data_IF_857323552852
#
_entry.id   IF_857323552852
#
_cell.length_a   1.000
_cell.length_b   1.000
_cell.length_c   1.000
_cell.angle_alpha   90.00
_cell.angle_beta   90.00
_cell.angle_gamma   90.00
#
_symmetry.space_group_name_H-M   'P 1'
#
loop_
_entity.id
_entity.type
_entity.pdbx_description
1 polymer ?
#
# COMPACT_ATOMS: atom_id res chain seq x y z
N UNK A 1 24.37 -20.63 22.18
CA UNK A 1 24.46 -19.99 21.05
C UNK A 1 23.62 -18.82 20.67
N UNK A 2 24.04 -17.87 20.26
CA UNK A 2 23.49 -16.58 20.37
C UNK A 2 22.61 -16.74 18.66
N UNK A 3 21.26 -16.58 18.39
CA UNK A 3 20.76 -16.29 17.84
C UNK A 3 20.80 -14.56 16.95
N UNK A 4 21.89 -14.11 16.61
CA UNK A 4 21.94 -12.68 16.12
C UNK A 4 21.26 -12.52 15.02
N UNK A 5 19.95 -13.51 14.70
CA UNK A 5 19.24 -12.75 13.20
C UNK A 5 18.07 -12.44 13.19
N UNK A 6 17.54 -12.32 14.28
CA UNK A 6 16.31 -11.73 14.47
C UNK A 6 16.02 -10.45 14.88
N UNK A 7 17.19 -9.64 15.79
CA UNK A 7 17.52 -8.49 16.17
C UNK A 7 17.50 -7.30 15.31
N UNK A 8 17.93 -7.93 14.16
CA UNK A 8 18.60 -6.80 12.76
C UNK A 8 17.57 -5.92 12.17
N UNK A 9 16.10 -7.07 12.35
CA UNK A 9 15.34 -6.72 11.38
C UNK A 9 13.95 -5.78 12.07
N UNK A 10 13.89 -5.47 13.47
CA UNK A 10 12.91 -4.53 13.63
C UNK A 10 13.56 -3.02 14.25
N UNK A 11 14.78 -3.01 14.60
CA UNK A 11 14.82 -1.65 14.42
C UNK A 11 14.88 -0.48 14.12
N UNK A 12 13.97 -0.35 13.03
CA UNK A 12 13.63 0.58 12.03
C UNK A 12 12.46 1.29 11.91
N UNK A 13 11.84 1.43 13.51
CA UNK A 13 10.46 2.22 12.95
C UNK A 13 9.95 3.41 13.99
N UNK A 14 11.43 3.90 15.18
CA UNK A 14 12.08 4.70 16.18
C UNK A 14 11.77 6.20 15.90
N UNK A 15 12.34 6.56 14.57
CA UNK A 15 12.45 7.85 14.13
C UNK A 15 11.32 8.14 13.42
N UNK A 16 10.32 8.48 13.35
CA UNK A 16 9.84 10.09 13.00
C UNK A 16 8.11 10.06 13.60
N UNK A 17 8.02 10.51 14.99
CA UNK A 17 7.00 11.05 15.25
C UNK A 17 7.27 12.79 16.07
N UNK A 18 6.82 13.33 15.43
CA UNK A 18 6.61 15.10 15.80
C UNK A 18 6.58 16.03 15.00
N UNK A 19 4.99 16.25 14.70
CA UNK A 19 4.26 18.00 14.04
C UNK A 19 2.99 17.37 14.48
N UNK A 20 2.52 17.92 15.85
CA UNK A 20 0.47 18.18 15.39
C UNK A 20 0.43 19.30 15.01
N UNK A 21 -1.39 19.11 14.44
CA UNK A 21 -1.45 20.39 13.59
C UNK A 21 -1.69 21.32 14.47
N UNK A 22 -1.46 22.36 13.83
CA UNK A 22 -1.79 23.87 14.10
C UNK A 22 -3.38 24.04 14.86
N UNK A 23 -3.91 24.71 16.00
CA UNK A 23 -5.07 25.37 16.80
C UNK A 23 -5.26 26.17 15.64
N UNK A 24 -6.62 25.87 15.12
CA UNK A 24 -7.31 27.09 13.88
C UNK A 24 -7.95 28.31 15.45
N UNK A 25 -7.20 29.58 15.54
CA UNK A 25 -7.98 30.50 16.17
C UNK A 25 -9.02 31.29 14.76
N UNK A 26 -10.46 31.56 15.76
CA UNK A 26 -11.12 31.92 15.04
C UNK A 26 -11.05 33.47 15.32
N UNK A 27 -10.96 34.47 14.26
CA UNK A 27 -11.13 35.54 14.40
C UNK A 27 -11.62 36.37 13.41
N UNK A 28 -13.34 37.21 14.15
CA UNK A 28 -14.07 37.72 13.68
C UNK A 28 -14.06 38.26 11.95
N UNK A 29 -14.82 38.93 11.16
CA UNK A 29 -14.72 40.17 10.34
C UNK A 29 -16.41 40.26 9.72
N UNK A 30 -16.77 41.02 10.08
CA UNK A 30 -18.57 41.55 9.80
C UNK A 30 -18.27 42.27 8.69
N UNK A 31 -19.20 41.99 7.47
CA UNK A 31 -19.85 42.66 6.37
C UNK A 31 -21.08 42.30 6.17
N UNK A 32 -22.49 42.83 7.16
CA UNK A 32 -23.42 43.43 6.55
C UNK A 32 -23.56 44.15 5.39
N UNK A 33 -24.68 44.48 4.35
CA UNK A 33 -26.05 44.08 4.17
C UNK A 33 -26.56 44.83 2.64
N UNK A 34 -27.86 44.46 2.21
CA UNK A 34 -28.72 43.71 2.63
C UNK A 34 -29.89 43.86 1.88
N UNK A 35 -31.09 42.64 1.30
CA UNK A 35 -32.08 42.53 0.54
C UNK A 35 -31.61 42.35 -0.53
N UNK A 36 -33.16 41.80 -1.43
CA UNK A 36 -34.60 41.70 -1.31
C UNK A 36 -35.17 40.42 -1.99
N UNK A 37 -36.45 40.16 -1.34
CA UNK A 37 -37.10 38.89 -1.98
C UNK A 37 -37.60 39.13 -3.57
N UNK A 38 -38.00 37.76 -4.25
CA UNK A 38 -39.14 37.76 -4.61
C UNK A 38 -38.89 35.97 -4.75
N UNK A 39 -40.54 35.55 -4.48
CA UNK A 39 -40.84 34.57 -4.82
C UNK A 39 -41.52 34.31 -6.72
N UNK A 40 -41.20 33.06 -7.81
CA UNK A 40 -42.23 32.75 -8.22
C UNK A 40 -42.30 31.61 -8.33
N UNK A 41 -43.18 30.53 -8.60
CA UNK A 41 -43.43 29.33 -8.93
C UNK A 41 -43.61 29.16 -10.58
N UNK A 42 -43.03 28.31 -11.25
CA UNK A 42 -44.08 27.69 -12.83
C UNK A 42 -43.50 26.33 -12.96
N UNK A 43 -44.37 25.02 -12.79
CA UNK A 43 -44.28 24.11 -13.36
C UNK A 43 -43.11 22.91 -14.00
N UNK A 44 -43.18 21.68 -13.01
CA UNK A 44 -42.92 20.50 -13.79
C UNK A 44 -43.48 20.25 -14.70
N UNK A 45 -42.71 19.55 -16.13
CA UNK A 45 -43.11 18.44 -16.71
C UNK A 45 -42.22 16.71 -16.51
N UNK A 46 -43.15 15.69 -15.91
CA UNK A 46 -42.50 15.24 -16.07
C UNK A 46 -42.11 14.01 -16.91
N UNK A 47 -40.56 13.39 -17.18
CA UNK A 47 -40.16 12.41 -18.61
C UNK A 47 -39.54 11.56 -17.68
N UNK A 48 -40.23 9.99 -17.70
CA UNK A 48 -39.33 8.99 -16.96
C UNK A 48 -38.24 8.92 -17.20
N UNK A 49 -37.04 8.22 -15.84
CA UNK A 49 -35.83 7.92 -16.16
C UNK A 49 -35.21 7.55 -17.23
N UNK A 50 -34.88 7.48 -18.05
CA UNK A 50 -33.72 6.76 -19.18
C UNK A 50 -32.24 6.24 -18.42
N UNK A 51 -32.40 5.01 -18.28
CA UNK A 51 -30.90 4.93 -17.43
C UNK A 51 -29.15 5.55 -17.88
N UNK A 52 -29.18 6.43 -17.55
CA UNK A 52 -27.54 6.89 -17.07
C UNK A 52 -26.88 5.65 -16.65
N UNK A 53 -25.66 5.34 -17.55
CA UNK A 53 -24.60 4.38 -17.34
C UNK A 53 -24.02 5.14 -15.98
N UNK A 54 -23.76 4.58 -15.11
CA UNK A 54 -22.31 5.08 -14.27
C UNK A 54 -21.30 5.17 -14.73
N UNK A 55 -20.63 6.40 -14.98
CA UNK A 55 -18.93 6.08 -16.03
C UNK A 55 -18.28 6.39 -14.71
N UNK A 56 -17.61 5.16 -14.50
CA UNK A 56 -16.72 4.75 -12.79
C UNK A 56 -15.56 5.86 -13.03
N UNK A 57 -15.63 6.81 -12.65
CA UNK A 57 -14.79 7.63 -12.37
C UNK A 57 -13.68 7.26 -11.24
N UNK A 58 -13.03 5.78 -11.66
CA UNK A 58 -11.53 5.58 -10.84
C UNK A 58 -10.31 6.22 -11.56
N UNK A 59 -10.43 7.72 -11.29
CA UNK A 59 -9.56 8.93 -11.56
C UNK A 59 -8.26 9.16 -10.89
N UNK A 60 -7.68 8.35 -10.28
CA UNK A 60 -6.72 8.33 -9.57
C UNK A 60 -5.15 8.44 -10.78
N UNK A 61 -5.75 9.83 -10.59
CA UNK A 61 -4.70 10.19 -12.31
C UNK A 61 -3.53 10.93 -11.72
N UNK A 62 -2.21 9.93 -11.36
CA UNK A 62 -0.81 10.92 -11.73
C UNK A 62 -1.13 11.73 -12.45
N UNK A 63 -0.79 13.16 -12.76
CA UNK A 63 -0.84 14.15 -13.82
C UNK A 63 0.63 13.83 -14.79
N UNK A 64 0.10 12.79 -15.61
CA UNK A 64 1.17 12.73 -16.34
C UNK A 64 1.14 12.80 -17.89
N UNK A 65 2.39 13.40 -18.55
CA UNK A 65 2.28 13.72 -19.82
C UNK A 65 1.96 12.82 -20.61
N UNK A 66 1.32 12.77 -21.88
CA UNK A 66 0.96 11.99 -22.45
C UNK A 66 1.34 12.21 -24.41
N UNK A 67 1.51 13.82 -24.35
CA UNK A 67 2.34 13.72 -25.32
C UNK A 67 3.65 12.66 -25.58
N UNK A 68 3.94 11.88 -26.42
CA UNK A 68 5.10 10.63 -26.59
C UNK A 68 6.17 12.07 -26.14
N UNK A 69 6.17 13.52 -27.03
CA UNK A 69 7.50 14.13 -27.49
C UNK A 69 7.48 15.21 -26.65
N UNK A 70 6.88 15.03 -25.29
CA UNK A 70 7.06 15.74 -24.07
C UNK A 70 7.56 15.27 -23.09
N UNK A 71 7.29 13.67 -23.05
CA UNK A 71 7.25 12.76 -21.83
C UNK A 71 9.05 12.99 -21.37
N UNK A 72 9.21 12.91 -20.13
CA UNK A 72 10.63 12.53 -19.11
C UNK A 72 10.85 11.14 -19.11
N UNK A 73 12.09 10.94 -19.55
CA UNK A 73 12.54 9.60 -19.55
C UNK A 73 12.07 8.79 -18.71
N UNK A 74 11.77 7.63 -18.56
CA UNK A 74 11.38 6.36 -17.60
C UNK A 74 12.86 6.37 -16.35
N UNK A 75 13.89 6.34 -17.48
CA UNK A 75 15.05 6.08 -16.71
C UNK A 75 15.67 7.46 -15.69
N UNK A 76 15.34 8.72 -16.04
CA UNK A 76 15.55 10.13 -15.01
C UNK A 76 14.91 9.81 -13.75
N UNK A 77 13.96 8.86 -13.76
CA UNK A 77 13.03 8.83 -12.19
C UNK A 77 13.61 8.11 -11.14
N UNK A 78 13.23 8.15 -10.37
CA UNK A 78 13.84 7.35 -8.99
C UNK A 78 13.57 5.92 -9.17
N UNK A 79 14.49 5.42 -8.91
CA UNK A 79 14.58 3.47 -9.19
C UNK A 79 12.83 2.75 -8.67
N UNK A 80 12.89 3.20 -7.69
CA UNK A 80 11.60 2.85 -6.87
C UNK A 80 10.32 3.87 -7.36
N UNK A 81 9.80 4.46 -8.31
CA UNK A 81 8.56 5.10 -8.77
C UNK A 81 8.73 4.40 -10.38
N UNK A 82 9.89 3.53 -10.90
CA UNK A 82 10.00 3.77 -11.95
C UNK A 82 8.88 3.11 -12.41
N UNK A 83 7.99 2.00 -11.75
CA UNK A 83 7.25 0.63 -12.42
C UNK A 83 5.89 1.37 -11.90
N UNK A 84 5.98 2.13 -10.58
CA UNK A 84 4.52 3.10 -10.66
C UNK A 84 4.20 3.75 -11.51
N UNK A 85 5.05 4.70 -12.75
CA UNK A 85 5.20 5.11 -13.65
C UNK A 85 4.71 4.31 -14.81
N UNK A 86 5.48 3.29 -15.00
CA UNK A 86 5.05 2.43 -16.14
C UNK A 86 3.87 1.89 -15.94
N UNK A 87 3.39 2.02 -14.76
CA UNK A 87 1.90 1.53 -14.90
C UNK A 87 0.99 2.09 -14.86
N UNK A 88 1.32 3.16 -14.47
CA UNK A 88 0.53 4.33 -14.64
C UNK A 88 0.11 4.40 -16.54
N UNK A 89 1.28 4.73 -17.09
CA UNK A 89 1.10 4.67 -18.64
C UNK A 89 0.84 3.07 -19.09
N UNK A 90 0.73 2.36 -18.92
CA UNK A 90 0.21 1.08 -19.68
C UNK A 90 -1.55 0.81 -18.81
N UNK A 91 -1.48 1.43 -18.07
CA UNK A 91 -3.05 1.29 -17.56
C UNK A 91 -3.94 2.39 -18.69
N UNK A 92 -3.58 3.55 -19.06
CA UNK A 92 -4.13 4.54 -19.71
C UNK A 92 -3.50 4.13 -21.28
N UNK A 93 -2.58 3.46 -21.87
CA UNK A 93 -2.15 3.01 -23.11
C UNK A 93 -1.56 3.86 -23.93
N UNK A 94 -1.82 3.11 -25.20
CA UNK A 94 -0.59 4.16 -26.28
C UNK A 94 -1.34 6.21 -26.41
N UNK A 95 -0.71 6.60 -27.13
CA UNK A 95 -1.53 7.73 -27.03
C UNK A 95 -1.68 8.11 -28.70
N UNK A 96 -2.70 7.53 -29.14
CA UNK A 96 -3.35 7.65 -30.62
C UNK A 96 -4.63 8.32 -30.84
N UNK A 97 -5.49 8.95 -29.52
CA UNK A 97 -6.68 9.89 -29.92
C UNK A 97 -6.82 11.42 -30.39
N UNK A 98 -5.70 11.58 -31.49
CA UNK A 98 -5.03 12.87 -32.09
C UNK A 98 -6.19 13.17 -33.21
N UNK A 99 -7.14 13.86 -33.06
CA UNK A 99 -8.26 14.80 -34.04
C UNK A 99 -7.41 15.07 -35.42
N UNK A 100 -7.85 14.71 -36.23
CA UNK A 100 -7.27 14.56 -37.98
C UNK A 100 -6.85 16.08 -38.04
N UNK A 101 -7.27 16.60 -37.82
CA UNK A 101 -7.48 18.41 -38.16
C UNK A 101 -5.85 18.52 -37.44
N UNK A 102 -5.33 17.88 -36.66
CA UNK A 102 -3.83 18.50 -35.60
C UNK A 102 -2.94 17.62 -36.38
N UNK A 103 -3.26 17.25 -37.66
CA UNK A 103 -1.97 16.42 -38.34
C UNK A 103 -1.49 17.25 -39.56
N UNK A 104 -1.50 18.23 -39.11
CA UNK A 104 -1.07 19.87 -40.21
C UNK A 104 0.05 19.37 -40.29
N UNK A 105 0.96 19.26 -39.81
CA UNK A 105 2.48 19.18 -39.87
C UNK A 105 2.98 18.20 -41.11
N UNK A 106 3.77 19.31 -41.61
CA UNK A 106 4.29 18.81 -42.96
C UNK A 106 5.89 18.46 -43.43
N UNK A 107 6.43 17.80 -43.47
CA UNK A 107 7.57 17.74 -43.65
C UNK A 107 8.27 18.50 -44.97
N UNK A 108 9.07 18.41 -44.97
CA UNK A 108 10.20 19.36 -46.43
C UNK A 108 9.30 19.01 -47.87
N UNK A 109 8.89 17.44 -48.05
CA UNK A 109 8.60 17.47 -48.96
C UNK A 109 7.27 16.40 -49.38
N UNK A 110 6.10 17.60 -48.77
CA UNK A 110 4.73 17.24 -48.59
C UNK A 110 4.07 16.03 -47.58
N UNK A 111 5.33 14.97 -46.83
CA UNK A 111 4.74 13.72 -46.65
C UNK A 111 3.97 14.35 -44.79
N UNK A 112 3.54 13.33 -44.65
CA UNK A 112 3.25 13.45 -43.22
C UNK A 112 3.05 12.24 -42.27
N UNK A 113 2.43 12.15 -41.07
CA UNK A 113 2.44 10.74 -40.38
C UNK A 113 0.81 10.50 -40.85
N UNK A 114 0.26 9.18 -41.10
CA UNK A 114 -1.15 8.81 -41.75
C UNK A 114 -1.97 8.10 -40.64
N UNK A 115 -2.59 8.30 -40.25
CA UNK A 115 -3.67 7.99 -39.16
C UNK A 115 -4.08 6.34 -40.04
N UNK A 116 -3.83 5.89 -40.87
CA UNK A 116 -4.51 4.51 -40.83
C UNK A 116 -2.89 3.50 -40.25
N UNK A 117 -2.08 4.37 -40.53
CA UNK A 117 -1.00 3.72 -39.47
C UNK A 117 -1.27 3.01 -38.12
N UNK A 118 -1.95 3.98 -37.25
CA UNK A 118 -2.91 3.11 -35.85
C UNK A 118 -3.52 1.68 -36.32
N UNK A 119 -4.16 1.67 -37.69
CA UNK A 119 -5.09 0.82 -37.88
C UNK A 119 -4.58 -0.77 -37.66
N UNK A 120 -2.81 -0.37 -38.22
CA UNK A 120 -2.34 -1.52 -38.43
C UNK A 120 -1.32 -1.84 -37.10
N UNK A 121 -0.90 -0.79 -36.32
CA UNK A 121 0.14 -1.13 -35.41
C UNK A 121 -0.69 -0.72 -34.34
N UNK A 122 -2.27 -0.58 -33.99
CA UNK A 122 -2.47 -0.13 -32.82
C UNK A 122 -1.70 -0.22 -31.32
N UNK A 123 -1.13 -1.48 -31.03
CA UNK A 123 -0.72 -2.10 -29.38
C UNK A 123 0.11 -1.47 -29.08
N UNK A 124 0.70 -0.53 -29.87
CA UNK A 124 2.02 0.15 -29.46
C UNK A 124 2.60 1.83 -29.97
N UNK A 125 1.78 2.01 -31.66
CA UNK A 125 2.14 2.96 -31.97
C UNK A 125 1.78 4.59 -31.20
N UNK A 126 2.58 5.23 -30.99
CA UNK A 126 2.36 6.75 -31.02
C UNK A 126 2.91 7.84 -31.66
N UNK A 127 1.90 9.06 -31.59
CA UNK A 127 2.17 10.08 -32.13
C UNK A 127 2.47 11.20 -31.73
N UNK A 128 3.38 12.21 -31.60
CA UNK A 128 3.32 13.55 -30.93
C UNK A 128 3.04 14.86 -32.02
N UNK A 129 2.15 15.30 -31.63
CA UNK A 129 1.84 16.68 -32.99
C UNK A 129 3.25 17.35 -32.59
N UNK A 130 3.67 17.91 -31.46
CA UNK A 130 4.62 18.60 -30.64
C UNK A 130 5.62 18.54 -31.18
N UNK A 131 6.41 17.15 -31.29
CA UNK A 131 7.35 17.20 -32.03
C UNK A 131 7.08 16.61 -33.76
N UNK A 132 6.34 16.38 -34.32
CA UNK A 132 5.84 15.52 -35.32
C UNK A 132 6.52 14.63 -35.81
N UNK A 133 6.31 13.37 -34.73
CA UNK A 133 7.12 12.20 -34.58
C UNK A 133 6.47 11.10 -33.99
N UNK A 134 6.51 10.11 -34.58
CA UNK A 134 6.09 8.75 -34.12
C UNK A 134 7.14 8.18 -33.00
N UNK A 135 6.80 7.62 -32.13
CA UNK A 135 7.15 6.46 -30.48
C UNK A 135 6.55 5.52 -30.85
N UNK A 136 6.74 4.56 -29.69
CA UNK A 136 6.56 3.01 -29.52
C UNK A 136 6.35 3.08 -27.99
N UNK A 137 5.23 3.31 -27.55
CA UNK A 137 4.85 2.99 -25.98
C UNK A 137 6.08 1.74 -25.34
N UNK A 138 5.83 0.50 -25.62
CA UNK A 138 6.46 -0.55 -25.11
C UNK A 138 7.88 -0.26 -24.38
N UNK A 139 8.53 0.57 -26.24
CA UNK A 139 9.90 0.65 -26.27
C UNK A 139 10.47 1.70 -25.16
N UNK A 140 9.48 3.08 -24.89
CA UNK A 140 9.74 3.86 -23.89
C UNK A 140 9.80 3.59 -22.90
N UNK A 141 9.01 2.53 -22.73
CA UNK A 141 9.03 1.94 -21.22
C UNK A 141 10.03 1.04 -20.72
N UNK A 142 10.60 0.40 -21.67
CA UNK A 142 11.32 -0.43 -21.25
C UNK A 142 12.82 -0.69 -21.78
N UNK A 143 12.85 -0.05 -23.09
CA UNK A 143 14.46 0.03 -23.82
C UNK A 143 14.92 1.35 -23.13
N UNK A 144 16.14 1.20 -22.67
CA UNK A 144 17.70 2.14 -22.40
C UNK A 144 18.21 2.86 -23.39
N UNK A 145 17.64 3.95 -23.45
CA UNK A 145 18.46 4.97 -24.57
C UNK A 145 20.09 4.78 -24.64
N UNK A 146 20.73 4.09 -25.87
CA UNK A 146 21.66 4.25 -26.50
C UNK A 146 22.11 5.96 -26.49
N UNK A 147 23.64 6.19 -26.52
CA UNK A 147 24.29 7.01 -26.87
C UNK A 147 24.47 7.48 -28.32
N UNK A 148 24.22 5.90 -29.07
CA UNK A 148 24.33 6.18 -30.35
C UNK A 148 23.48 6.73 -30.82
N UNK A 149 24.07 7.69 -32.05
CA UNK A 149 22.82 8.53 -32.93
C UNK A 149 21.55 7.63 -33.87
N UNK A 150 20.57 7.92 -33.73
CA UNK A 150 19.43 7.35 -34.41
C UNK A 150 18.77 6.27 -34.48
N UNK A 151 19.88 5.24 -32.78
CA UNK A 151 19.07 4.30 -32.41
C UNK A 151 17.58 4.81 -31.19
N UNK A 152 17.83 5.47 -30.86
CA UNK A 152 16.82 5.68 -29.87
C UNK A 152 15.38 6.50 -31.04
N UNK A 153 15.02 6.12 -32.21
CA UNK A 153 14.08 6.97 -32.64
C UNK A 153 12.76 6.61 -32.59
N UNK A 154 12.79 5.63 -32.38
CA UNK A 154 10.96 5.08 -31.48
C UNK A 154 11.20 5.46 -29.92
N UNK A 155 11.96 6.01 -29.17
CA UNK A 155 11.77 6.07 -28.07
C UNK A 155 12.29 7.46 -27.30
N UNK A 156 13.64 7.97 -27.21
CA UNK A 156 13.71 9.32 -27.14
C UNK A 156 13.31 10.52 -28.43
N UNK A 157 13.85 10.17 -29.40
CA UNK A 157 14.15 10.76 -30.75
C UNK A 157 13.41 11.74 -31.29
N UNK A 158 12.16 10.32 -31.53
CA UNK A 158 10.99 10.44 -32.27
C UNK A 158 11.27 10.12 -33.89
N UNK A 159 10.17 9.15 -34.21
CA UNK A 159 10.46 9.15 -36.11
C UNK A 159 9.97 9.28 -36.79
N UNK A 160 10.36 10.49 -37.78
CA UNK A 160 10.42 11.54 -38.38
C UNK A 160 10.16 10.82 -40.46
N UNK A 161 11.16 9.64 -40.38
CA UNK A 161 11.78 9.31 -41.79
C UNK A 161 9.73 9.28 -42.59
N UNK A 162 9.15 9.60 -42.68
CA UNK A 162 7.91 9.24 -43.57
C UNK A 162 7.78 8.71 -44.36
N UNK A 163 9.02 8.70 -45.34
CA UNK A 163 9.26 8.36 -47.24
C UNK A 163 9.16 6.74 -46.61
N UNK A 164 10.00 6.32 -45.56
CA UNK A 164 10.04 4.68 -44.78
C UNK A 164 8.87 4.31 -44.29
N UNK A 165 7.71 4.70 -44.55
CA UNK A 165 6.49 3.76 -43.59
C UNK A 165 5.90 3.14 -44.64
N UNK A 166 5.65 3.70 -45.59
CA UNK A 166 4.99 2.91 -46.74
C UNK A 166 5.93 1.93 -48.24
N UNK A 167 7.01 1.99 -47.32
CA UNK A 167 7.90 1.51 -48.31
C UNK A 167 8.11 -0.58 -48.42
N UNK A 168 6.96 -0.67 -48.67
CA UNK A 168 6.03 -2.07 -48.37
C UNK A 168 6.58 -2.84 -47.15
N UNK A 169 7.89 -4.35 -47.47
CA UNK A 169 8.62 -5.18 -46.50
C UNK A 169 9.73 -4.51 -45.27
N UNK A 170 9.84 -2.76 -46.41
CA UNK A 170 10.92 -2.21 -45.70
C UNK A 170 10.48 -1.27 -45.23
N UNK A 171 9.03 -1.09 -44.35
CA UNK A 171 8.55 -0.29 -43.43
C UNK A 171 9.46 -0.10 -42.27
N UNK A 172 9.72 0.99 -42.00
CA UNK A 172 10.60 1.11 -40.60
C UNK A 172 9.21 0.85 -39.56
N UNK A 173 7.50 0.47 -39.50
CA UNK A 173 7.33 0.22 -38.22
C UNK A 173 7.48 -1.39 -38.26
N UNK A 174 7.73 -2.11 -39.81
CA UNK A 174 7.80 -3.29 -39.53
C UNK A 174 8.99 -3.93 -39.13
N UNK A 175 10.28 -3.08 -39.58
CA UNK A 175 11.72 -3.74 -39.00
C UNK A 175 11.66 -2.89 -37.71
N UNK A 176 10.87 -2.44 -36.99
CA UNK A 176 10.86 -1.66 -35.87
C UNK A 176 10.65 -3.44 -34.31
N UNK A 177 8.88 -3.31 -34.93
CA UNK A 177 8.38 -4.68 -34.53
C UNK A 177 9.45 -6.11 -34.79
N UNK A 178 9.93 -6.19 -35.80
CA UNK A 178 11.28 -7.23 -36.08
C UNK A 178 10.33 -8.43 -35.96
N UNK A 179 10.74 -9.15 -36.98
CA UNK A 179 10.59 -11.16 -37.13
C UNK A 179 10.58 -11.86 -35.73
N UNK A 180 11.13 -11.62 -34.81
CA UNK A 180 11.74 -12.68 -34.09
C UNK A 180 11.34 -12.31 -32.37
N UNK A 181 10.86 -12.87 -31.80
CA UNK A 181 10.51 -12.52 -30.28
C UNK A 181 11.37 -12.51 -29.55
N UNK A 182 12.77 -12.43 -30.11
CA UNK A 182 13.72 -11.84 -29.06
C UNK A 182 14.33 -10.12 -29.78
N UNK A 183 13.53 -9.63 -30.93
CA UNK A 183 13.44 -7.95 -31.19
C UNK A 183 13.48 -7.16 -29.99
N UNK A 184 14.20 -6.03 -30.03
CA UNK A 184 14.23 -4.84 -29.11
C UNK A 184 12.64 -4.89 -28.50
N UNK A 185 11.79 -4.72 -29.55
CA UNK A 185 10.10 -4.59 -29.06
C UNK A 185 9.70 -5.75 -28.32
N UNK A 186 9.55 -6.88 -29.12
CA UNK A 186 9.35 -8.05 -28.29
C UNK A 186 9.91 -8.09 -27.64
N UNK A 187 10.50 -7.88 -26.28
CA UNK A 187 11.45 -8.05 -25.24
C UNK A 187 10.40 -6.80 -24.70
N UNK A 188 10.67 -5.25 -25.03
CA UNK A 188 9.84 -4.88 -24.39
C UNK A 188 7.80 -4.68 -24.31
N UNK A 189 7.39 -5.45 -24.90
CA UNK A 189 6.18 -5.75 -25.09
C UNK A 189 6.12 -6.69 -23.93
N UNK A 190 6.85 -8.04 -23.96
CA UNK A 190 6.37 -9.10 -22.75
C UNK A 190 7.09 -8.30 -21.65
N UNK A 191 8.20 -7.17 -21.39
CA UNK A 191 7.89 -6.57 -20.41
C UNK A 191 6.99 -6.01 -19.77
N UNK A 192 6.07 -5.63 -20.62
CA UNK A 192 4.81 -4.52 -20.15
C UNK A 192 3.58 -5.63 -20.13
N UNK A 193 4.03 -7.43 -20.69
CA UNK A 193 3.15 -8.20 -20.22
C UNK A 193 2.96 -8.65 -18.44
N UNK A 194 4.55 -8.52 -18.53
CA UNK A 194 5.16 -9.28 -16.96
C UNK A 194 4.54 -8.25 -16.16
N UNK A 195 4.98 -7.20 -16.40
CA UNK A 195 4.55 -6.08 -15.03
C UNK A 195 3.07 -5.84 -14.89
N UNK A 196 2.25 -6.43 -15.99
CA UNK A 196 0.62 -6.06 -15.24
C UNK A 196 0.32 -7.64 -14.70
N UNK A 197 1.27 -8.52 -15.26
CA UNK A 197 0.40 -10.06 -14.66
C UNK A 197 1.54 -10.41 -13.41
N UNK A 198 2.08 -9.96 -12.87
CA UNK A 198 3.13 -9.56 -11.83
C UNK A 198 2.03 -9.12 -10.45
N UNK A 199 1.24 -7.79 -10.70
CA UNK A 199 0.07 -7.34 -9.73
C UNK A 199 -0.65 -8.49 -9.90
N UNK A 200 -0.95 -8.91 -10.96
CA UNK A 200 -2.42 -10.08 -10.77
C UNK A 200 -1.97 -11.47 -10.44
N UNK A 201 -1.02 -11.56 -10.24
CA UNK A 201 -0.38 -12.49 -9.33
C UNK A 201 -0.54 -12.64 -7.73
N UNK A 202 0.42 -11.54 -7.32
CA UNK A 202 -0.06 -11.29 -6.10
C UNK A 202 -1.36 -11.25 -5.76
N UNK A 203 -2.13 -10.67 -6.42
CA UNK A 203 -3.55 -10.03 -6.05
C UNK A 203 -4.38 -11.47 -6.08
N UNK A 204 -4.25 -12.61 -7.05
CA UNK A 204 -4.63 -13.45 -7.06
C UNK A 204 -4.38 -14.84 -6.27
N UNK A 205 -3.14 -14.27 -5.92
CA UNK A 205 -2.88 -15.61 -4.65
C UNK A 205 -3.57 -14.97 -3.19
N UNK A 206 -3.68 -13.54 -2.85
CA UNK A 206 -4.11 -12.89 -1.75
C UNK A 206 -5.93 -13.06 -1.63
N UNK A 207 -6.55 -13.20 -2.87
CA UNK A 207 -7.90 -13.24 -2.60
C UNK A 207 -8.19 -14.85 -3.16
N UNK A 208 -7.29 -16.19 -3.64
CA UNK A 208 -7.69 -17.12 -3.43
C UNK A 208 -6.71 -18.05 -2.80
N UNK A 209 -6.87 -17.17 -1.08
CA UNK A 209 -7.02 -18.30 -0.36
C UNK A 209 -7.86 -19.07 -0.46
N UNK A 210 -7.66 -20.30 -0.26
CA UNK A 210 -8.84 -22.01 0.29
C UNK A 210 -9.34 -21.09 0.77
N UNK A 211 -10.63 -22.40 1.48
CA UNK A 211 -11.18 -22.41 2.97
C UNK A 211 -10.31 -22.90 3.66
N UNK A 212 -9.99 -23.98 3.13
CA UNK A 212 -8.48 -24.73 3.90
C UNK A 212 -7.61 -23.78 4.74
N UNK A 213 -7.12 -23.13 3.85
CA UNK A 213 -6.24 -21.58 4.51
C UNK A 213 -6.78 -20.88 5.67
N UNK A 214 -8.11 -19.92 4.76
CA UNK A 214 -8.80 -19.26 6.07
C UNK A 214 -8.98 -20.22 7.46
N UNK A 215 -9.39 -21.61 7.22
CA UNK A 215 -9.84 -22.01 8.48
C UNK A 215 -8.56 -22.07 9.26
N UNK A 216 -7.22 -22.31 8.59
CA UNK A 216 -5.39 -22.60 9.24
C UNK A 216 -5.33 -21.54 9.82
N UNK A 217 -5.71 -20.53 9.59
CA UNK A 217 -5.62 -19.13 9.58
C UNK A 217 -6.27 -18.38 10.67
N UNK A 218 -7.50 -19.24 11.03
CA UNK A 218 -8.52 -19.03 12.17
C UNK A 218 -7.60 -19.76 13.24
N UNK A 219 -7.39 -20.91 13.39
CA UNK A 219 -6.91 -21.91 13.88
C UNK A 219 -5.55 -21.04 14.50
N UNK A 220 -4.54 -20.55 13.76
CA UNK A 220 -3.42 -19.95 14.42
C UNK A 220 -3.95 -18.60 14.93
N UNK A 221 -4.82 -17.72 15.00
CA UNK A 221 -5.22 -16.90 15.84
C UNK A 221 -5.96 -16.77 17.15
N UNK A 222 -7.01 -18.06 16.92
CA UNK A 222 -7.64 -18.21 18.20
C UNK A 222 -6.21 -19.09 19.29
N UNK A 223 -5.56 -19.56 18.63
CA UNK A 223 -4.18 -20.70 19.30
C UNK A 223 -3.28 -19.26 20.19
N UNK A 224 -2.82 -17.99 19.28
CA UNK A 224 -2.63 -17.23 19.69
C UNK A 224 -3.54 -16.22 20.63
N UNK A 225 -4.54 -16.05 20.74
CA UNK A 225 -5.42 -15.57 21.63
C UNK A 225 -5.41 -16.58 23.11
N UNK A 226 -5.85 -17.83 22.80
CA UNK A 226 -5.55 -18.97 23.80
C UNK A 226 -4.47 -18.95 24.17
N UNK A 227 -3.04 -18.50 23.85
CA UNK A 227 -1.92 -18.62 24.77
C UNK A 227 -1.75 -16.94 25.82
N UNK A 228 -2.10 -15.78 24.78
CA UNK A 228 -2.16 -14.82 25.68
C UNK A 228 -3.20 -14.54 26.94
N UNK A 229 -4.16 -15.35 26.73
CA UNK A 229 -4.94 -15.90 27.74
C UNK A 229 -4.42 -16.53 28.82
N UNK A 230 -3.69 -17.79 28.88
CA UNK A 230 -2.52 -18.64 29.42
C UNK A 230 -2.17 -17.75 30.02
N UNK A 231 -0.80 -16.80 29.50
CA UNK A 231 0.05 -16.16 29.72
C UNK A 231 -0.26 -15.30 31.72
N UNK A 232 -0.85 -14.75 31.29
CA UNK A 232 -2.38 -13.95 31.80
C UNK A 232 -2.59 -15.05 33.36
N UNK A 233 -2.92 -16.01 32.93
CA UNK A 233 -3.39 -16.77 34.08
C UNK A 233 -2.36 -17.39 34.63
N UNK A 234 -0.98 -17.79 33.97
CA UNK A 234 -0.29 -18.07 35.16
C UNK A 234 0.61 -17.11 35.76
N UNK A 235 0.87 -16.13 35.20
CA UNK A 235 1.38 -14.97 35.83
C UNK A 235 0.49 -14.42 37.36
N UNK A 236 -0.82 -14.39 37.09
CA UNK A 236 -1.76 -14.43 38.00
C UNK A 236 -2.26 -15.41 38.88
N UNK A 237 -1.62 -16.39 38.44
CA UNK A 237 -2.08 -17.79 39.20
C UNK A 237 -1.07 -17.92 40.98
N UNK A 238 -0.35 -16.75 40.87
CA UNK A 238 0.89 -16.68 42.19
C UNK A 238 0.74 -15.53 42.59
N UNK A 239 0.65 -14.68 43.84
CA UNK A 239 1.57 -13.63 43.72
C UNK A 239 3.17 -13.84 44.21
N UNK A 240 3.61 -14.70 44.24
CA UNK A 240 5.23 -15.11 43.76
C UNK A 240 5.78 -14.39 42.49
N UNK A 241 4.97 -15.43 41.75
CA UNK A 241 5.08 -15.11 40.14
C UNK A 241 4.64 -13.59 39.70
N UNK A 242 3.67 -12.53 40.32
CA UNK A 242 3.53 -11.57 40.45
C UNK A 242 4.25 -10.57 40.71
N UNK A 243 5.18 -10.94 41.88
CA UNK A 243 5.57 -9.98 42.94
C UNK A 243 7.21 -10.36 41.26
N UNK A 244 7.44 -11.54 41.11
CA UNK A 244 8.80 -11.83 40.18
C UNK A 244 8.25 -10.99 38.94
N UNK A 245 7.48 -11.04 38.20
CA UNK A 245 7.23 -10.00 37.24
C UNK A 245 7.12 -8.85 36.95
N UNK A 246 6.90 -8.14 38.31
CA UNK A 246 6.77 -6.93 38.79
C UNK A 246 8.72 -6.50 38.83
N UNK A 247 9.33 -6.87 39.59
CA UNK A 247 11.05 -7.32 39.47
C UNK A 247 11.14 -7.32 38.48
N UNK A 248 11.16 -8.40 37.82
CA UNK A 248 11.71 -8.04 36.14
C UNK A 248 11.52 -6.70 35.50
N UNK A 249 10.04 -6.39 35.28
CA UNK A 249 10.00 -4.80 35.08
C UNK A 249 10.88 -4.02 35.37
N UNK A 250 10.64 -3.52 36.43
CA UNK A 250 11.25 -3.03 37.24
C UNK A 250 12.89 -2.90 36.67
N UNK A 251 13.13 -3.64 36.86
CA UNK A 251 15.02 -3.99 36.38
C UNK A 251 15.07 -3.53 35.07
N UNK A 252 14.16 -3.72 33.72
CA UNK A 252 14.14 -3.69 32.75
C UNK A 252 13.97 -2.30 32.45
N UNK A 253 13.28 -1.33 32.78
CA UNK A 253 12.66 -0.40 33.36
C UNK A 253 14.19 0.58 33.58
N UNK A 254 14.94 0.26 34.48
CA UNK A 254 16.18 0.81 34.90
C UNK A 254 16.79 0.59 34.10
N UNK A 255 17.60 -0.28 33.26
CA UNK A 255 17.93 -0.42 32.21
C UNK A 255 17.97 -0.12 31.10
N UNK A 256 16.09 0.08 30.55
CA UNK A 256 16.25 1.26 29.47
C UNK A 256 16.37 2.79 29.84
N UNK A 257 15.90 2.90 30.88
CA UNK A 257 16.55 4.46 30.98
C UNK A 257 17.82 4.80 31.59
N UNK A 258 18.63 4.20 31.88
CA UNK A 258 20.00 4.11 31.77
C UNK A 258 20.66 4.26 30.20
N UNK A 259 20.09 3.35 29.13
CA UNK A 259 20.36 3.65 28.03
C UNK A 259 19.78 4.70 27.23
N UNK A 260 19.36 5.55 27.78
CA UNK A 260 18.19 6.53 27.18
C UNK A 260 17.34 6.20 26.16
N UNK A 261 16.81 4.96 26.08
CA UNK A 261 15.94 4.36 25.09
C UNK A 261 14.43 4.63 25.63
N UNK A 262 14.18 4.52 26.89
CA UNK A 262 12.77 5.51 27.78
C UNK A 262 12.88 7.22 28.11
N UNK A 263 11.65 7.96 27.43
CA UNK A 263 11.62 8.99 27.89
C UNK A 263 10.82 8.98 29.26
N UNK A 264 11.47 9.62 29.96
CA UNK A 264 10.67 9.64 31.86
C UNK A 264 10.08 10.58 31.74
N UNK A 265 9.23 10.39 32.87
CA UNK A 265 7.77 11.43 33.18
C UNK A 265 7.04 10.97 34.21
N UNK A 266 6.70 11.65 34.53
CA UNK A 266 5.56 11.69 35.92
C UNK A 266 4.07 10.31 34.68
N UNK A 267 4.09 9.43 35.40
CA UNK A 267 3.14 8.19 35.40
C UNK A 267 3.51 7.24 33.82
N UNK A 268 4.88 7.87 33.44
CA UNK A 268 4.95 6.97 32.18
C UNK A 268 5.92 5.69 32.85
N UNK A 269 6.20 4.84 32.31
CA UNK A 269 7.22 3.81 32.64
C UNK A 269 6.35 2.80 33.97
N UNK A 270 5.16 2.66 34.12
CA UNK A 270 3.85 1.96 35.31
C UNK A 270 4.70 1.27 34.81
N UNK A 271 4.88 -0.16 36.70
CA UNK A 271 5.00 -1.39 36.41
C UNK A 271 3.85 -1.72 36.46
N UNK A 272 2.83 -3.05 35.42
CA UNK A 272 2.08 -3.49 35.12
C UNK A 272 1.68 -5.03 35.14
N UNK A 273 0.66 -5.31 34.90
CA UNK A 273 0.35 -7.08 35.05
C UNK A 273 -0.12 -6.93 33.53
N UNK A 274 -0.57 -8.49 33.24
CA UNK A 274 -0.93 -9.10 31.38
C UNK A 274 -2.45 -8.83 32.11
N UNK A 275 -2.94 -7.66 30.81
CA UNK A 275 -4.10 -7.49 30.67
C UNK A 275 -5.26 -9.12 30.31
N UNK A 276 -6.66 -9.01 31.10
CA UNK A 276 -6.70 -10.29 30.24
C UNK A 276 -7.65 -9.70 29.21
N UNK A 277 -7.97 -10.56 28.35
CA UNK A 277 -8.88 -10.09 27.20
C UNK A 277 -10.25 -10.50 27.59
N UNK A 278 -11.06 -9.34 27.65
CA UNK A 278 -12.96 -9.54 27.63
C UNK A 278 -13.40 -10.03 26.62
N UNK A 279 -14.45 -11.45 26.71
CA UNK A 279 -15.11 -11.95 25.45
C UNK A 279 -15.60 -11.18 24.64
N UNK A 280 -15.86 -10.02 25.11
CA UNK A 280 -17.39 -8.71 23.82
C UNK A 280 -16.72 -7.99 23.49
N UNK A 281 -15.21 -7.31 23.57
CA UNK A 281 -14.67 -6.07 23.18
C UNK A 281 -13.48 -6.40 22.86
N UNK A 282 -12.93 -5.50 21.52
CA UNK A 282 -12.09 -5.79 20.80
C UNK A 282 -10.76 -5.17 21.25
N UNK A 283 -11.23 -3.98 21.56
CA UNK A 283 -10.68 -2.89 22.83
C UNK A 283 -9.67 -3.25 23.58
N UNK A 284 -10.28 -4.54 24.23
CA UNK A 284 -9.62 -5.39 25.48
C UNK A 284 -8.16 -6.01 24.68
N UNK A 285 -8.72 -7.13 23.38
CA UNK A 285 -7.88 -7.70 23.49
C UNK A 285 -6.59 -6.95 22.59
N UNK A 286 -7.09 -5.88 22.01
CA UNK A 286 -6.17 -4.65 21.88
C UNK A 286 -4.99 -4.80 23.28
N UNK A 287 -6.12 -4.09 24.28
CA UNK A 287 -4.60 -3.83 25.83
C UNK A 287 -3.90 -5.19 25.82
N UNK A 288 -4.42 -6.46 25.79
CA UNK A 288 -4.23 -7.44 26.18
C UNK A 288 -2.62 -7.93 25.33
N UNK A 289 -2.95 -7.60 24.23
CA UNK A 289 -1.75 -7.62 23.00
C UNK A 289 -0.71 -7.30 23.16
N UNK A 290 -1.05 -5.79 23.52
CA UNK A 290 0.00 -4.46 23.54
C UNK A 290 0.77 -5.05 25.13
N UNK A 291 -0.06 -5.43 25.55
CA UNK A 291 0.74 -5.47 27.70
C UNK A 291 1.05 -7.35 27.56
N UNK A 292 1.04 -7.97 26.57
CA UNK A 292 1.83 -9.19 26.33
C UNK A 292 3.45 -8.65 25.66
N UNK A 293 3.34 -7.55 24.94
CA UNK A 293 4.34 -7.09 24.00
C UNK A 293 5.62 -6.71 24.68
N UNK A 294 4.70 -5.77 25.57
CA UNK A 294 5.63 -4.73 26.35
C UNK A 294 6.35 -5.54 28.07
N UNK A 295 5.51 -6.63 27.85
CA UNK A 295 6.21 -7.86 28.83
C UNK A 295 6.43 -8.88 28.51
N UNK A 296 6.98 -9.39 27.57
CA UNK A 296 7.26 -10.57 26.51
C UNK A 296 8.21 -11.06 27.07
N UNK A 297 9.53 -10.51 27.07
CA UNK A 297 10.73 -11.47 27.74
C UNK A 297 10.79 -11.69 29.41
N UNK A 298 9.72 -10.84 30.26
CA UNK A 298 9.28 -11.14 31.44
C UNK A 298 8.17 -12.08 31.76
N UNK A 299 7.40 -12.40 30.91
CA UNK A 299 6.46 -13.63 30.37
C UNK A 299 7.33 -14.54 30.14
N UNK A 300 8.26 -14.71 29.26
CA UNK A 300 9.47 -15.85 28.49
C UNK A 300 10.61 -16.44 29.70
N UNK A 301 10.90 -15.54 30.61
CA UNK A 301 11.39 -15.83 31.85
C UNK A 301 10.62 -16.20 32.98
N UNK A 302 9.31 -15.68 33.15
CA UNK A 302 8.41 -16.94 34.57
C UNK A 302 7.79 -18.28 33.94
N UNK A 303 8.05 -17.98 32.37
CA UNK A 303 7.65 -19.77 31.82
C UNK A 303 8.85 -20.37 32.18
N UNK A 304 9.97 -20.08 31.99
CA UNK A 304 10.86 -21.09 31.99
C UNK A 304 11.44 -21.06 33.38
N UNK A 305 11.05 -20.27 34.30
CA UNK A 305 11.31 -20.77 35.61
C UNK A 305 10.34 -21.96 36.24
N UNK A 306 9.24 -21.76 35.53
CA UNK A 306 8.17 -22.96 35.75
C UNK A 306 8.20 -23.92 35.31
N UNK A 307 9.02 -24.32 34.03
CA UNK A 307 9.22 -25.27 33.46
C UNK A 307 10.75 -25.80 34.06
N UNK A 308 11.02 -25.02 34.69
CA UNK A 308 12.35 -25.13 35.50
C UNK A 308 12.15 -26.14 37.11
N UNK A 309 10.88 -25.81 37.31
CA UNK A 309 10.33 -26.19 39.02
C UNK A 309 10.23 -27.86 39.17
N UNK A 310 10.42 -28.25 39.79
CA UNK A 310 10.44 -29.48 40.13
C UNK A 310 8.63 -30.05 40.73
N UNK A 311 8.06 -29.00 40.80
CA UNK A 311 6.99 -28.95 41.77
C UNK A 311 5.96 -29.01 40.59
N UNK A 312 4.81 -30.78 40.51
CA UNK A 312 3.81 -30.61 39.49
C UNK A 312 4.01 -30.71 38.30
N UNK A 313 3.24 -32.22 37.47
CA UNK A 313 3.47 -31.93 35.97
C UNK A 313 2.23 -31.09 34.91
N UNK A 314 1.72 -30.89 35.52
CA UNK A 314 0.22 -29.97 34.92
C UNK A 314 0.93 -28.23 34.44
N UNK A 315 1.55 -27.54 35.12
CA UNK A 315 1.82 -26.34 34.91
C UNK A 315 3.03 -26.26 33.84
N UNK A 316 3.49 -27.17 34.12
CA UNK A 316 4.65 -27.56 33.38
C UNK A 316 4.54 -27.21 32.15
N UNK A 317 4.16 -28.80 31.48
CA UNK A 317 3.56 -28.91 30.09
C UNK A 317 2.92 -27.67 29.56
N UNK A 318 2.08 -27.20 29.79
CA UNK A 318 1.44 -25.90 29.70
C UNK A 318 2.18 -24.81 29.69
N UNK A 319 3.05 -24.69 30.02
CA UNK A 319 4.39 -23.72 30.47
C UNK A 319 5.12 -23.41 28.97
N UNK A 320 5.53 -24.97 28.78
CA UNK A 320 6.69 -25.17 27.55
C UNK A 320 6.37 -25.14 26.54
N UNK A 321 4.99 -25.56 26.42
CA UNK A 321 4.25 -25.43 24.85
C UNK A 321 3.83 -24.08 24.52
N UNK A 322 3.75 -22.99 25.37
CA UNK A 322 3.73 -21.79 25.73
C UNK A 322 4.73 -21.38 25.17
N UNK A 323 5.75 -21.20 26.00
CA UNK A 323 7.11 -21.26 25.82
C UNK A 323 7.46 -20.82 24.38
N UNK A 324 7.69 -22.33 23.66
CA UNK A 324 7.91 -22.58 22.62
C UNK A 324 7.34 -22.14 21.23
N UNK A 325 5.71 -21.94 21.76
CA UNK A 325 4.89 -21.25 20.46
C UNK A 325 5.20 -19.60 20.49
N UNK A 326 5.41 -19.12 21.84
CA UNK A 326 5.57 -17.47 21.88
C UNK A 326 7.16 -17.24 21.03
N UNK A 327 8.05 -18.39 21.40
CA UNK A 327 9.87 -17.51 20.47
C UNK A 327 9.21 -18.44 19.01
N UNK A 328 8.38 -18.63 18.67
CA UNK A 328 7.78 -18.64 17.26
C UNK A 328 8.34 -17.64 16.53
N UNK A 329 8.34 -17.73 15.42
CA UNK A 329 8.44 -16.71 14.48
C UNK A 329 7.10 -16.71 14.20
N UNK A 330 6.33 -17.50 13.74
CA UNK A 330 4.63 -17.64 13.12
C UNK A 330 4.06 -16.52 14.77
N UNK A 331 4.25 -16.58 15.74
CA UNK A 331 3.53 -16.17 16.96
C UNK A 331 3.97 -14.72 17.08
N UNK A 332 5.09 -14.67 16.97
CA UNK A 332 5.78 -13.07 16.74
C UNK A 332 5.15 -12.11 15.41
N UNK A 333 4.94 -12.74 14.55
CA UNK A 333 4.16 -12.40 13.38
C UNK A 333 2.39 -11.67 13.60
N UNK A 334 2.11 -12.85 13.82
CA UNK A 334 0.43 -12.96 14.63
C UNK A 334 0.26 -12.05 15.54
N UNK A 335 1.32 -11.76 16.45
CA UNK A 335 1.38 -10.35 17.85
C UNK A 335 0.91 -9.63 17.08
N UNK A 336 2.11 -9.24 16.23
CA UNK A 336 1.90 -7.84 15.94
C UNK A 336 1.51 -7.61 14.67
N UNK A 337 0.60 -8.47 13.46
CA UNK A 337 -0.26 -7.86 13.01
C UNK A 337 -1.57 -7.86 13.27
N UNK A 338 -1.82 -8.62 14.34
CA UNK A 338 -2.96 -8.54 15.39
C UNK A 338 -2.93 -7.07 16.10
N UNK A 339 -1.78 -6.68 16.37
CA UNK A 339 -1.86 -5.34 17.15
C UNK A 339 -2.24 -4.20 16.09
N UNK A 340 -1.47 -4.05 14.73
CA UNK A 340 -2.08 -3.46 13.96
C UNK A 340 -3.03 -2.96 13.23
N UNK A 341 -3.84 -3.81 13.04
CA UNK A 341 -5.26 -4.58 13.18
C UNK A 341 -5.79 -3.96 13.80
N UNK A 342 -5.99 -4.00 14.82
CA UNK A 342 -6.65 -3.75 16.15
C UNK A 342 -6.54 -2.52 16.50
N UNK A 343 -5.19 -2.06 15.80
CA UNK A 343 -5.13 -0.07 16.52
C UNK A 343 -6.09 0.59 15.06
N UNK A 344 -6.30 -0.22 14.03
CA UNK A 344 -6.67 0.89 12.96
C UNK A 344 -8.46 0.65 13.21
N UNK A 345 -8.69 -0.38 13.72
CA UNK A 345 -10.40 -0.61 13.84
C UNK A 345 -10.52 0.19 15.12
N UNK A 346 -9.78 -0.23 16.31
CA UNK A 346 -10.05 0.91 17.27
C UNK A 346 -10.09 2.14 17.20
N UNK A 347 -9.26 2.81 16.43
CA UNK A 347 -9.45 4.19 16.07
C UNK A 347 -10.34 4.18 15.19
N UNK A 348 -10.75 3.81 13.62
CA UNK A 348 -12.44 3.64 13.60
C UNK A 348 -13.48 3.40 14.54
N UNK A 349 -13.30 2.64 15.22
CA UNK A 349 -14.39 2.88 16.85
C UNK A 349 -14.39 4.26 16.88
N UNK A 350 -13.38 4.68 17.42
CA UNK A 350 -13.16 6.03 18.10
C UNK A 350 -13.82 6.85 17.84
N UNK A 351 -13.81 7.07 16.25
CA UNK A 351 -13.98 7.97 15.58
C UNK A 351 -15.76 7.84 15.46
N UNK A 352 -16.08 6.96 15.11
CA UNK A 352 -17.72 6.45 15.04
C UNK A 352 -18.38 6.59 16.24
N UNK A 353 -17.76 6.89 17.56
CA UNK A 353 -18.12 6.81 18.95
C UNK A 353 -18.20 8.42 18.98
N UNK A 354 -17.61 9.67 18.38
CA UNK A 354 -17.82 11.07 18.47
C UNK A 354 -19.36 11.32 18.32
N UNK A 355 -19.68 11.92 19.52
CA UNK A 355 -20.91 12.74 19.76
C UNK A 355 -21.26 13.72 18.44
N UNK A 356 -20.31 14.38 17.71
CA UNK A 356 -20.88 15.23 16.94
C UNK A 356 -20.38 14.58 15.56
N UNK A 357 -20.16 13.43 15.42
CA UNK A 357 -20.46 12.37 14.00
C UNK A 357 -21.31 13.00 12.62
N UNK A 358 -21.16 13.40 11.70
CA UNK A 358 -22.55 13.19 11.32
C UNK A 358 -22.11 11.87 10.23
N UNK A 359 -22.97 11.83 8.66
CA UNK A 359 -23.16 10.59 8.24
C UNK A 359 -22.11 10.63 7.48
N UNK A 360 -22.03 11.80 6.98
CA UNK A 360 -20.74 12.23 5.36
C UNK A 360 -18.78 11.53 6.23
N UNK A 361 -18.91 12.29 7.23
CA UNK A 361 -17.44 11.88 8.06
C UNK A 361 -17.58 10.86 8.40
N UNK A 362 -18.52 9.72 8.61
CA UNK A 362 -18.60 8.45 9.62
C UNK A 362 -18.15 7.76 8.16
N UNK A 363 -18.97 7.85 6.93
CA UNK A 363 -18.69 7.34 5.72
C UNK A 363 -17.41 7.10 5.05
N UNK A 364 -16.70 8.63 5.41
CA UNK A 364 -14.89 8.93 4.71
C UNK A 364 -14.04 8.44 6.02
N UNK A 365 -14.30 7.87 7.25
CA UNK A 365 -13.57 7.43 7.90
C UNK A 365 -13.82 5.91 7.91
N UNK A 366 -14.95 5.05 7.31
CA UNK A 366 -14.82 3.92 6.95
C UNK A 366 -14.25 3.69 5.91
N UNK A 367 -14.26 4.30 5.01
CA UNK A 367 -13.50 4.28 3.29
C UNK A 367 -11.97 4.19 3.94
N UNK A 368 -11.97 5.35 4.49
CA UNK A 368 -10.61 5.39 4.80
C UNK A 368 -9.66 4.22 5.40
N UNK A 369 -10.13 3.77 6.54
CA UNK A 369 -9.88 2.73 7.49
C UNK A 369 -10.06 1.53 6.13
N UNK A 370 -10.83 0.97 5.42
CA UNK A 370 -10.64 0.44 4.55
C UNK A 370 -10.06 0.32 3.64
N UNK A 371 -9.56 1.44 2.93
CA UNK A 371 -8.19 1.70 2.09
C UNK A 371 -6.91 0.81 2.67
N UNK A 372 -6.77 1.62 4.10
CA UNK A 372 -5.66 1.46 4.70
C UNK A 372 -5.38 -0.33 4.85
N UNK A 373 -6.40 -1.02 5.72
CA UNK A 373 -6.42 -2.80 5.36
C UNK A 373 -5.89 -2.94 4.53
N UNK A 374 -6.65 -2.79 3.51
CA UNK A 374 -6.15 -3.26 1.42
C UNK A 374 -4.68 -2.98 1.65
N UNK A 375 -3.89 -1.87 2.13
CA UNK A 375 -2.54 -1.72 2.05
C UNK A 375 -1.80 -2.53 2.76
N UNK A 376 -2.35 -2.90 3.93
CA UNK A 376 -1.59 -4.03 4.61
C UNK A 376 -1.73 -5.64 4.41
N UNK A 377 -2.47 -5.21 3.43
CA UNK A 377 -3.21 -6.91 2.68
C UNK A 377 -1.89 -7.13 1.59
N UNK A 378 -1.62 -6.15 0.88
CA UNK A 378 -0.78 -5.66 -0.54
C UNK A 378 0.36 -5.60 -0.58
N UNK A 379 1.07 -5.19 1.22
CA UNK A 379 2.73 -5.31 1.35
C UNK A 379 3.20 -6.45 1.72
#
# INVERSE_FOLDING_TARGET
MSNNKIDCYFKKRCSQQGTGPPILETSSTVISEASKLSDDQTSIPESSPTKVRKIDQDSNCLNIERDPGLRKLIWDYPIDERDKIRRAYLKVGPYQGIPENSLKCVDRHGRRFLPTSYKRFSDWLEYSPTKNAAYCLPCFLFVKPSAKFGVNAFTSDGFQSWKKVNDGKKCSFLIHEGSTPNSSHNKAVNQCHDLMNSLQHIVRIIDKQTTEQVAKNRLRVKVSIDIVKLCALQVDSSSKRHDQLQIAQAIRIEELTSTNELKTGRGKNQVGTVQRPGDTRWGSHLRSLRSLLDLFDSILLILSEIINDKTGSSPKAASDGAYDLMMSFEFVFILHFMIELLEMTNDLCGILQYKSQDILNAMDAVINTKELIQRERMG
#
